data_IF_438380476808
#
_entry.id   IF_438380476808
#
_cell.length_a   1.000
_cell.length_b   1.000
_cell.length_c   1.000
_cell.angle_alpha   90.00
_cell.angle_beta   90.00
_cell.angle_gamma   90.00
#
_symmetry.space_group_name_H-M   'P 1'
#
loop_
_entity.id
_entity.type
_entity.pdbx_description
1 polymer ?
#
# COMPACT_ATOMS: atom_id res chain seq x y z
N UNK A 1 -1.52 -21.37 10.06
CA UNK A 1 -1.93 -20.76 11.04
C UNK A 1 -1.77 -19.03 11.26
N UNK A 2 -2.75 -18.43 11.28
CA UNK A 2 -2.16 -17.11 11.94
C UNK A 2 -3.06 -16.71 13.18
N UNK A 3 -2.19 -15.85 13.77
CA UNK A 3 -2.82 -14.67 14.96
C UNK A 3 -2.75 -13.68 14.82
N UNK A 4 -3.82 -12.27 14.66
CA UNK A 4 -3.14 -11.01 14.92
C UNK A 4 -3.68 -10.07 16.11
N UNK A 5 -3.26 -9.15 15.94
CA UNK A 5 -3.52 -7.59 16.57
C UNK A 5 -3.52 -6.68 15.90
N UNK A 6 -4.49 -5.63 16.04
CA UNK A 6 -4.91 -4.73 15.53
C UNK A 6 -4.94 -3.49 16.45
N UNK A 7 -4.57 -2.32 16.51
CA UNK A 7 -4.96 -1.10 17.44
C UNK A 7 -5.18 0.08 16.51
N UNK A 8 -6.18 1.36 16.79
CA UNK A 8 -6.16 2.38 16.34
C UNK A 8 -5.81 3.24 17.28
N UNK A 9 -5.23 4.62 16.87
CA UNK A 9 -4.71 5.41 17.97
C UNK A 9 -5.20 6.78 17.29
N UNK A 10 -6.14 7.45 17.69
CA UNK A 10 -7.19 9.08 16.62
C UNK A 10 -6.48 9.92 17.47
N UNK A 11 -5.35 10.97 16.12
CA UNK A 11 -4.57 12.34 17.02
C UNK A 11 -5.92 13.06 16.81
N UNK A 12 -6.71 13.91 17.46
CA UNK A 12 -7.57 14.71 17.21
C UNK A 12 -8.55 14.06 16.02
N UNK A 13 -9.21 14.69 15.22
CA UNK A 13 -10.26 14.70 14.28
C UNK A 13 -9.44 14.34 12.81
N UNK A 14 -8.28 14.43 12.61
CA UNK A 14 -7.82 14.50 11.24
C UNK A 14 -6.51 13.47 11.23
N UNK A 15 -6.35 12.78 12.29
CA UNK A 15 -5.00 12.02 11.92
C UNK A 15 -5.59 10.65 12.60
N UNK A 16 -4.99 9.69 11.72
CA UNK A 16 -5.40 8.35 12.62
C UNK A 16 -4.18 7.76 12.02
N UNK A 17 -3.74 6.87 13.38
CA UNK A 17 -2.91 5.65 13.56
C UNK A 17 -3.03 3.92 13.65
N UNK A 18 -2.73 3.54 12.47
CA UNK A 18 -2.96 2.38 13.09
C UNK A 18 -2.06 1.13 12.64
N UNK A 19 -2.01 0.45 14.13
CA UNK A 19 -1.08 -0.74 14.23
C UNK A 19 -1.47 -1.60 14.22
N UNK A 20 -1.03 -2.59 13.30
CA UNK A 20 -1.28 -4.45 12.98
C UNK A 20 -0.36 -5.45 13.16
N UNK A 21 -0.07 -6.08 13.87
CA UNK A 21 0.69 -7.69 14.13
C UNK A 21 0.03 -8.31 14.00
N UNK A 22 0.88 -9.48 12.76
CA UNK A 22 0.31 -10.42 12.92
C UNK A 22 1.52 -11.69 12.54
N UNK A 23 1.33 -12.66 13.60
CA UNK A 23 2.03 -13.98 13.91
C UNK A 23 1.29 -14.86 12.84
N UNK A 24 2.64 -15.65 12.30
CA UNK A 24 2.11 -16.14 11.38
C UNK A 24 2.66 -17.82 11.29
N UNK A 25 2.26 -19.11 10.60
CA UNK A 25 3.15 -19.93 10.58
C UNK A 25 2.57 -20.46 8.98
N UNK A 26 3.28 -20.90 8.42
CA UNK A 26 3.47 -20.95 6.77
C UNK A 26 4.34 -22.39 6.62
N UNK A 27 4.16 -23.51 6.02
CA UNK A 27 5.08 -24.53 5.56
C UNK A 27 5.96 -24.20 5.28
N UNK A 28 5.55 -23.57 3.89
CA UNK A 28 6.65 -22.80 2.59
C UNK A 28 8.03 -21.43 3.85
N UNK A 29 7.20 -20.73 4.82
CA UNK A 29 8.26 -19.95 5.37
C UNK A 29 8.56 -20.21 6.61
N UNK A 30 7.80 -20.99 7.54
CA UNK A 30 7.82 -21.36 8.78
C UNK A 30 7.34 -20.47 9.61
N UNK A 31 7.50 -20.25 10.77
CA UNK A 31 7.50 -19.28 11.56
C UNK A 31 7.38 -17.64 11.45
N UNK A 32 6.73 -16.42 11.44
CA UNK A 32 6.90 -15.32 11.31
C UNK A 32 5.87 -14.36 12.08
N UNK A 33 6.54 -13.02 11.66
CA UNK A 33 5.59 -12.07 12.12
C UNK A 33 5.64 -10.78 11.21
N UNK A 34 4.53 -10.36 11.22
CA UNK A 34 4.37 -8.60 9.82
C UNK A 34 3.83 -7.62 11.17
N UNK A 35 4.66 -6.89 11.26
CA UNK A 35 4.10 -5.69 11.73
C UNK A 35 3.69 -4.66 10.82
N UNK A 36 2.92 -3.83 10.96
CA UNK A 36 1.95 -2.91 10.03
C UNK A 36 1.84 -1.69 10.53
N UNK A 37 2.19 -0.17 10.19
CA UNK A 37 2.11 1.10 10.94
C UNK A 37 1.33 1.79 9.80
N UNK A 38 0.06 2.30 9.59
CA UNK A 38 -0.37 2.59 8.53
C UNK A 38 -0.47 4.06 9.35
N UNK A 39 -0.61 5.76 8.81
CA UNK A 39 -0.69 6.83 9.09
C UNK A 39 -1.52 7.50 8.42
N UNK A 40 -2.61 8.15 8.44
CA UNK A 40 -3.77 8.86 7.93
C UNK A 40 -3.61 10.03 8.56
N UNK A 41 -3.69 11.49 7.32
CA UNK A 41 -4.27 12.40 7.69
C UNK A 41 -4.75 13.50 6.59
N UNK A 42 -5.77 13.91 7.40
CA UNK A 42 -6.44 14.25 6.65
C UNK A 42 -5.96 15.80 6.49
N UNK A 43 -5.16 16.27 5.31
CA UNK A 43 -4.80 18.03 4.60
C UNK A 43 -6.39 18.98 4.56
N UNK A 44 -7.19 18.34 3.99
CA UNK A 44 -8.54 19.46 4.02
C UNK A 44 -9.64 19.04 3.56
N UNK A 45 -10.46 19.24 3.06
CA UNK A 45 -11.95 18.37 2.31
C UNK A 45 -11.67 17.32 1.24
N UNK A 46 -10.46 17.42 0.28
CA UNK A 46 -10.42 17.46 -0.77
C UNK A 46 -9.06 16.32 -0.86
N UNK A 47 -8.07 16.09 -0.16
CA UNK A 47 -6.92 15.90 0.24
C UNK A 47 -6.39 15.16 1.74
N UNK A 48 -6.51 13.67 1.30
CA UNK A 48 -5.84 12.83 2.59
C UNK A 48 -4.09 12.34 2.00
N UNK A 49 -3.27 12.63 3.45
CA UNK A 49 -1.65 11.43 3.08
C UNK A 49 -1.96 10.47 3.63
N UNK A 50 -1.71 9.10 3.10
CA UNK A 50 -1.20 8.10 3.85
C UNK A 50 0.27 7.75 3.52
N UNK A 51 0.42 7.19 5.08
CA UNK A 51 1.91 6.41 4.86
C UNK A 51 1.83 5.44 5.41
N UNK A 52 2.04 4.54 4.62
CA UNK A 52 1.94 2.92 5.09
C UNK A 52 3.52 2.32 5.13
N UNK A 53 4.03 1.58 6.31
CA UNK A 53 5.12 1.30 6.46
C UNK A 53 4.89 -0.21 6.96
N UNK A 54 5.58 -1.59 6.10
CA UNK A 54 5.25 -3.18 6.78
C UNK A 54 6.87 -3.36 7.10
N UNK A 55 6.80 -4.60 7.98
CA UNK A 55 8.12 -5.27 8.15
C UNK A 55 7.58 -6.49 8.60
N UNK A 56 8.09 -7.33 7.97
CA UNK A 56 7.92 -8.58 7.86
C UNK A 56 9.43 -9.08 8.56
N UNK A 57 9.26 -10.33 9.31
CA UNK A 57 10.28 -11.46 10.24
C UNK A 57 10.08 -12.51 9.92
N UNK A 58 11.01 -13.48 9.03
CA UNK A 58 10.79 -15.04 8.92
C UNK A 58 11.84 -15.90 8.92
N UNK A 59 11.08 -16.94 8.72
CA UNK A 59 12.88 -17.99 8.66
C UNK A 59 13.36 -17.77 7.00
N UNK A 60 12.59 -17.33 6.30
CA UNK A 60 13.00 -17.32 4.77
C UNK A 60 13.48 -16.28 4.35
N UNK A 61 13.42 -15.20 5.40
CA UNK A 61 13.84 -13.79 4.96
C UNK A 61 15.02 -13.43 5.37
N UNK A 62 16.06 -12.54 4.67
CA UNK A 62 17.39 -12.38 5.13
C UNK A 62 17.29 -11.11 5.81
N UNK A 63 17.28 -11.27 7.14
CA UNK A 63 16.77 -9.83 7.99
C UNK A 63 15.26 -9.72 8.18
N UNK A 64 14.57 -8.75 8.04
CA UNK A 64 13.33 -7.65 7.93
C UNK A 64 13.13 -7.43 6.65
N UNK A 65 12.80 -7.73 6.38
CA UNK A 65 11.76 -7.98 4.74
C UNK A 65 11.02 -6.59 4.59
N UNK A 66 10.53 -5.65 4.14
CA UNK A 66 9.95 -4.18 4.74
C UNK A 66 9.66 -3.32 3.62
N UNK A 67 8.42 -2.71 3.83
CA UNK A 67 8.09 -1.78 2.47
C UNK A 67 7.55 -0.53 2.95
N UNK A 68 7.53 0.82 2.55
CA UNK A 68 7.08 1.89 2.70
C UNK A 68 6.58 2.64 1.50
N UNK A 69 4.99 2.85 1.89
CA UNK A 69 4.28 3.92 0.57
C UNK A 69 3.45 5.00 1.48
N UNK A 70 4.11 5.88 0.37
CA UNK A 70 3.42 7.69 0.74
C UNK A 70 2.47 8.18 -0.16
N UNK A 71 1.04 8.19 0.11
CA UNK A 71 0.00 8.22 -0.88
C UNK A 71 -0.54 9.28 -0.80
N UNK A 72 -0.75 10.19 -1.74
CA UNK A 72 -1.56 11.49 -1.72
C UNK A 72 -3.20 10.83 -2.65
N UNK A 73 -3.95 11.23 -1.45
CA UNK A 73 -5.33 10.81 -1.95
C UNK A 73 -6.17 12.05 -2.44
N UNK A 74 -6.13 12.24 -3.42
CA UNK A 74 -7.01 13.81 -3.82
C UNK A 74 -8.43 13.29 -4.64
N UNK A 75 -9.52 13.77 -3.75
CA UNK A 75 -11.01 13.48 -4.05
C UNK A 75 -11.49 15.01 -5.09
N UNK A 76 -11.13 14.11 -6.48
CA UNK A 76 -11.93 15.42 -7.40
C UNK A 76 -13.49 15.56 -7.50
N UNK A 77 -14.16 15.00 -7.08
CA UNK A 77 -15.65 15.17 -7.21
C UNK A 77 -15.95 13.64 -6.24
N UNK A 78 -17.49 13.45 -6.18
CA UNK A 78 -17.99 12.85 -5.51
C UNK A 78 -18.05 11.45 -5.98
N UNK A 79 -17.16 11.55 -7.65
CA UNK A 79 -17.17 10.52 -8.54
C UNK A 79 -16.15 9.99 -9.00
N UNK A 80 -15.07 10.57 -9.00
CA UNK A 80 -13.47 10.67 -8.94
C UNK A 80 -12.88 10.97 -8.23
N UNK A 81 -11.68 10.29 -7.90
CA UNK A 81 -10.54 10.31 -7.43
C UNK A 81 -9.33 9.85 -8.31
N UNK A 82 -8.53 10.39 -7.54
CA UNK A 82 -6.71 10.51 -7.97
C UNK A 82 -5.86 10.05 -6.67
N UNK A 83 -5.17 9.04 -7.15
CA UNK A 83 -4.18 8.69 -6.12
C UNK A 83 -2.47 9.18 -6.53
N UNK A 84 -1.52 9.23 -5.79
CA UNK A 84 0.05 9.56 -6.58
C UNK A 84 0.32 8.77 -4.93
N UNK A 85 1.25 8.04 -5.86
CA UNK A 85 2.15 6.80 -4.12
C UNK A 85 3.60 7.04 -5.06
N UNK A 86 3.84 6.64 -3.85
CA UNK A 86 5.68 7.05 -4.04
C UNK A 86 5.88 5.54 -3.04
N UNK A 87 6.48 4.24 -3.63
CA UNK A 87 6.80 2.85 -3.19
C UNK A 87 8.46 2.76 -2.95
N UNK A 88 8.70 2.15 -1.79
CA UNK A 88 9.83 1.37 -1.59
C UNK A 88 9.94 0.25 -1.08
N UNK A 89 10.76 -1.03 -1.05
CA UNK A 89 10.76 -2.21 -0.86
C UNK A 89 12.19 -2.55 -0.67
N UNK A 90 12.64 -4.05 0.61
CA UNK A 90 13.36 -4.61 0.13
C UNK A 90 13.68 -5.13 1.42
N UNK A 91 14.93 -5.76 1.36
CA UNK A 91 15.29 -6.78 2.79
C UNK A 91 16.84 -6.29 3.71
N UNK A 92 16.73 -5.80 4.97
CA UNK A 92 17.76 -4.90 5.53
C UNK A 92 19.09 -6.22 5.58
N UNK A 93 19.02 -7.43 5.69
CA UNK A 93 19.82 -8.60 5.70
C UNK A 93 20.50 -8.66 4.03
N UNK A 94 19.92 -7.87 2.90
CA UNK A 94 20.85 -8.88 1.55
C UNK A 94 21.27 -7.53 1.12
N UNK A 95 21.94 -8.40 0.35
CA UNK A 95 22.92 -7.39 -0.59
C UNK A 95 22.46 -6.29 -1.03
N UNK A 96 21.52 -6.41 -1.21
CA UNK A 96 20.59 -5.16 -2.02
C UNK A 96 19.49 -5.21 -1.27
N UNK A 97 19.46 -3.78 -0.07
CA UNK A 97 19.24 -3.37 0.85
C UNK A 97 17.39 -2.94 0.30
N UNK A 98 17.57 -1.85 -0.97
CA UNK A 98 16.46 -1.66 -1.30
C UNK A 98 16.39 -2.07 -2.93
N UNK A 99 15.19 -3.40 -3.11
CA UNK A 99 15.23 -3.73 -4.14
C UNK A 99 14.52 -3.24 -5.07
N UNK A 100 13.45 -2.32 -4.59
CA UNK A 100 12.80 -1.75 -5.54
C UNK A 100 12.00 -0.37 -5.08
N UNK A 101 12.00 0.66 -6.00
CA UNK A 101 11.60 1.67 -5.39
C UNK A 101 10.34 1.95 -6.91
N UNK A 102 9.88 3.55 -6.71
CA UNK A 102 8.99 3.53 -7.72
C UNK A 102 7.85 4.64 -7.84
N UNK A 103 6.73 4.88 -8.47
CA UNK A 103 5.96 5.64 -8.47
C UNK A 103 4.77 5.10 -9.42
N UNK A 104 3.70 5.30 -8.61
CA UNK A 104 2.20 4.85 -9.00
C UNK A 104 1.26 6.17 -9.30
N UNK A 105 0.39 5.88 -9.77
CA UNK A 105 -0.80 7.12 -10.10
C UNK A 105 -1.84 6.25 -10.79
N UNK A 106 -2.73 6.11 -9.92
CA UNK A 106 -4.43 5.64 -10.14
C UNK A 106 -5.50 6.71 -9.84
N UNK A 107 -6.07 6.46 -11.26
CA UNK A 107 -7.12 6.97 -11.27
C UNK A 107 -8.18 6.04 -10.92
N UNK A 108 -9.56 6.77 -10.09
CA UNK A 108 -10.82 5.60 -9.45
C UNK A 108 -12.07 6.66 -10.27
N UNK A 109 -12.78 5.88 -10.82
CA UNK A 109 -14.07 6.76 -11.14
C UNK A 109 -15.18 5.78 -11.09
N UNK A 110 -16.46 6.34 -10.16
CA UNK A 110 -17.74 5.67 -10.53
C UNK A 110 -18.35 5.70 -11.65
N UNK A 111 -18.27 4.49 -12.57
CA UNK A 111 -18.55 4.83 -14.24
C UNK A 111 -20.30 4.11 -14.37
N UNK A 112 -21.07 3.83 -13.58
CA UNK A 112 -22.37 3.59 -13.69
C UNK A 112 -23.31 3.83 -12.13
N UNK A 113 -23.40 2.42 -11.73
CA UNK A 113 -23.73 2.51 -10.21
C UNK A 113 -23.12 3.02 -9.35
N UNK A 114 -23.96 3.26 -8.21
CA UNK A 114 -22.84 3.48 -6.85
C UNK A 114 -21.95 2.26 -6.78
N UNK A 115 -22.27 0.97 -7.16
CA UNK A 115 -21.49 0.09 -6.48
C UNK A 115 -20.49 -0.53 -7.47
N UNK A 116 -20.34 0.56 -8.87
CA UNK A 116 -19.61 0.01 -9.98
C UNK A 116 -18.25 1.10 -10.11
N UNK A 117 -17.03 0.63 -10.18
CA UNK A 117 -15.96 1.28 -10.57
C UNK A 117 -15.23 1.22 -11.06
N UNK A 118 -14.48 2.00 -12.14
CA UNK A 118 -13.49 1.88 -12.92
C UNK A 118 -12.23 2.24 -12.25
N UNK A 119 -10.78 1.68 -12.80
CA UNK A 119 -9.68 2.06 -11.98
C UNK A 119 -8.97 1.78 -13.16
N UNK A 120 -7.84 2.41 -13.24
CA UNK A 120 -6.91 3.14 -14.04
C UNK A 120 -5.23 3.66 -13.50
N UNK A 121 -4.14 2.82 -13.45
CA UNK A 121 -3.05 3.44 -12.87
C UNK A 121 -1.85 3.25 -14.26
N UNK A 122 -1.29 3.93 -14.06
CA UNK A 122 0.47 3.90 -14.25
C UNK A 122 1.55 3.87 -13.48
N UNK A 123 2.44 2.85 -13.86
CA UNK A 123 3.89 2.92 -13.13
C UNK A 123 4.90 3.31 -13.27
N UNK A 124 6.18 3.83 -13.28
CA UNK A 124 7.44 3.01 -13.25
C UNK A 124 8.26 2.85 -11.86
N UNK A 125 8.79 1.56 -11.89
CA UNK A 125 9.78 1.02 -10.56
C UNK A 125 11.31 0.54 -11.53
N UNK A 126 11.62 0.87 -10.33
CA UNK A 126 13.20 0.68 -10.83
C UNK A 126 13.38 -0.85 -9.74
N UNK A 127 13.33 -1.63 -9.89
CA UNK A 127 13.82 -2.97 -9.06
C UNK A 127 15.65 -3.05 -9.65
N UNK A 128 15.91 -3.57 -8.76
CA UNK A 128 17.15 -4.36 -9.00
C UNK A 128 17.52 -5.72 -8.26
N UNK A 129 17.83 -6.77 -8.69
CA UNK A 129 18.07 -8.09 -8.20
C UNK A 129 19.97 -8.55 -7.73
N UNK A 130 20.96 -7.67 -8.68
CA UNK A 130 22.04 -8.64 -8.26
C UNK A 130 23.08 -6.65 -8.84
N UNK A 131 24.04 -6.42 -7.65
CA UNK A 131 25.20 -5.50 -7.30
C UNK A 131 25.80 -5.37 -8.82
N UNK A 132 25.65 -5.94 -9.49
CA UNK A 132 26.20 -5.65 -11.05
C UNK A 132 25.46 -5.28 -11.80
N UNK A 133 23.94 -5.49 -11.75
CA UNK A 133 22.55 -4.87 -12.52
C UNK A 133 22.93 -3.05 -12.03
N UNK A 134 22.50 -2.27 -13.25
CA UNK A 134 22.46 -1.36 -13.14
C UNK A 134 20.29 -1.30 -12.92
N UNK A 135 20.08 -0.19 -12.11
CA UNK A 135 18.41 0.06 -12.36
C UNK A 135 18.08 0.11 -13.23
N UNK A 136 16.75 -0.55 -14.26
CA UNK A 136 16.21 -0.43 -15.66
C UNK A 136 14.85 -0.12 -15.10
N UNK A 137 14.09 0.97 -15.94
CA UNK A 137 12.64 1.59 -15.77
C UNK A 137 11.74 0.49 -15.91
N UNK A 138 11.20 -0.01 -15.35
CA UNK A 138 9.59 -0.72 -15.59
C UNK A 138 8.85 -0.05 -15.62
N UNK A 139 7.93 0.03 -16.19
CA UNK A 139 6.68 0.97 -17.03
C UNK A 139 5.86 -0.04 -16.59
N UNK A 140 4.48 0.50 -16.09
CA UNK A 140 3.53 -0.59 -15.50
C UNK A 140 2.41 0.33 -16.34
N UNK A 141 1.52 -0.48 -16.73
CA UNK A 141 -0.15 0.16 -17.07
C UNK A 141 -1.18 -0.83 -16.46
N UNK A 142 -2.59 -0.18 -15.62
CA UNK A 142 -3.36 -0.84 -15.06
C UNK A 142 -4.69 -0.54 -15.38
N UNK A 143 -5.41 -1.95 -15.53
CA UNK A 143 -6.82 -1.29 -15.78
C UNK A 143 -7.65 -2.53 -14.81
N UNK A 144 -8.63 -1.89 -13.86
CA UNK A 144 -8.90 -2.56 -12.66
C UNK A 144 -10.35 -2.40 -12.66
N UNK A 145 -11.61 -3.03 -12.13
CA UNK A 145 -13.15 -2.78 -12.09
C UNK A 145 -13.56 -3.45 -10.68
N UNK A 146 -14.08 -2.47 -10.03
CA UNK A 146 -14.40 -2.89 -8.70
C UNK A 146 -16.04 -3.20 -8.50
N UNK A 147 -16.45 -4.01 -8.20
CA UNK A 147 -18.40 -4.00 -8.05
C UNK A 147 -18.68 -4.89 -6.78
N UNK A 148 -19.40 -3.56 -6.13
CA UNK A 148 -19.85 -3.82 -4.36
C UNK A 148 -21.15 -4.96 -4.90
N UNK A 149 -21.40 -5.77 -4.26
CA UNK A 149 -22.56 -6.63 -3.84
C UNK A 149 -23.29 -6.51 -2.31
N UNK A 150 -24.15 -5.28 -2.29
CA UNK A 150 -24.59 -4.88 -1.64
C UNK A 150 -24.17 -3.36 -0.87
N UNK A 151 -24.47 -2.89 0.22
CA UNK A 151 -24.03 -1.57 0.53
C UNK A 151 -22.56 -0.96 0.27
N UNK A 152 -22.49 -0.14 -0.29
CA UNK A 152 -21.05 0.38 -0.85
C UNK A 152 -20.71 1.14 0.67
N UNK A 153 -18.89 0.49 0.92
CA UNK A 153 -18.81 1.15 2.25
C UNK A 153 -18.57 2.36 2.34
N UNK A 154 -19.12 2.95 3.16
CA UNK A 154 -18.43 4.48 3.72
C UNK A 154 -17.11 4.82 2.91
N UNK A 155 -16.33 6.15 1.95
CA UNK A 155 -15.15 5.94 1.98
C UNK A 155 -14.45 5.18 0.64
N UNK A 156 -15.48 4.52 -0.30
CA UNK A 156 -15.00 3.85 -1.01
C UNK A 156 -14.48 4.67 -2.16
N UNK A 157 -14.41 6.24 -1.65
CA UNK A 157 -13.90 6.84 -3.60
C UNK A 157 -12.24 7.51 -2.49
N UNK A 158 -12.00 7.19 -1.05
CA UNK A 158 -10.75 7.63 -0.60
C UNK A 158 -9.46 7.02 -0.50
#
# INVERSE_FOLDING_TARGET
MKAGYRHHFGFGESTLLRLRETLFWRDSRGFGSTTELLLDRMLGDDFMLRWNNTGTLARDTEGLEWGSSLSLFHNLSERRAMVYSLLSEGETGADIRLQNYGVETRYRQRIARRWLFLELSASATWPRETLDERRRINPGLGIGFEMYFGPVPEGSMR
#
